data_IF_154225777672
#
_entry.id   IF_154225777672
#
_cell.length_a   1.000
_cell.length_b   1.000
_cell.length_c   1.000
_cell.angle_alpha   90.00
_cell.angle_beta   90.00
_cell.angle_gamma   90.00
#
_symmetry.space_group_name_H-M   'P 1'
#
loop_
_entity.id
_entity.type
_entity.pdbx_description
1 polymer ?
#
# COMPACT_ATOMS: atom_id res chain seq x y z
N UNK A 1 -0.16 -3.81 6.36
CA UNK A 1 0.76 -5.20 6.13
C UNK A 1 -0.11 -6.41 6.35
N UNK A 2 -0.04 -7.34 5.41
CA UNK A 2 -1.24 -8.31 6.13
C UNK A 2 -0.51 -9.32 6.70
N UNK A 3 0.49 -9.19 6.87
CA UNK A 3 1.30 -10.78 7.84
C UNK A 3 2.24 -10.74 8.55
N UNK A 4 1.95 -10.28 9.80
CA UNK A 4 2.55 -10.24 11.09
C UNK A 4 1.65 -12.45 11.68
N UNK A 5 2.80 -12.76 11.15
CA UNK A 5 2.88 -14.39 11.97
C UNK A 5 3.07 -14.32 12.83
N UNK A 6 2.00 -14.76 14.06
CA UNK A 6 2.41 -15.26 15.46
C UNK A 6 3.46 -16.82 15.08
N UNK A 7 4.56 -16.62 15.56
CA UNK A 7 5.56 -17.40 15.18
C UNK A 7 5.26 -19.10 14.71
N UNK A 8 5.27 -19.81 13.93
CA UNK A 8 4.58 -20.85 13.63
C UNK A 8 5.25 -22.05 14.28
N UNK A 9 4.04 -22.58 14.57
CA UNK A 9 4.63 -24.05 14.96
C UNK A 9 5.66 -25.15 14.28
N UNK A 10 6.34 -25.92 14.00
CA UNK A 10 7.21 -25.81 13.27
C UNK A 10 6.35 -27.38 12.54
N UNK A 11 7.16 -27.13 11.24
CA UNK A 11 6.12 -27.55 10.20
C UNK A 11 6.97 -29.19 9.44
N UNK A 12 6.70 -30.19 9.17
CA UNK A 12 7.06 -31.10 7.99
C UNK A 12 6.36 -30.69 6.63
N UNK A 13 6.54 -31.47 5.49
CA UNK A 13 5.94 -31.23 4.30
C UNK A 13 4.29 -32.11 4.12
N UNK A 14 4.62 -32.98 5.19
CA UNK A 14 3.04 -33.34 5.20
C UNK A 14 2.18 -33.20 6.32
N UNK A 15 3.05 -32.74 7.21
CA UNK A 15 2.01 -32.92 8.71
C UNK A 15 1.48 -31.34 9.04
N UNK A 16 2.40 -30.11 8.30
CA UNK A 16 1.84 -29.12 9.05
C UNK A 16 2.47 -27.96 7.89
N UNK A 17 2.17 -28.01 6.61
CA UNK A 17 1.44 -26.87 6.06
C UNK A 17 0.35 -26.38 5.95
N UNK A 18 -0.20 -24.94 6.62
CA UNK A 18 -1.32 -24.40 6.65
C UNK A 18 -1.55 -23.72 5.26
N UNK A 19 -2.83 -23.91 5.46
CA UNK A 19 -3.40 -23.08 3.76
C UNK A 19 -3.90 -21.63 4.97
N UNK A 20 -4.09 -20.59 4.29
CA UNK A 20 -4.51 -19.68 4.94
C UNK A 20 -5.45 -18.57 4.10
N UNK A 21 -6.71 -18.54 3.89
CA UNK A 21 -7.21 -17.27 3.42
C UNK A 21 -7.44 -16.26 3.75
N UNK A 22 -7.06 -15.09 3.20
CA UNK A 22 -7.07 -13.85 4.17
C UNK A 22 -8.16 -12.59 3.42
N UNK A 23 -8.74 -11.65 3.87
CA UNK A 23 -9.05 -10.39 3.29
C UNK A 23 -8.47 -9.57 4.11
N UNK A 24 -7.70 -8.26 3.25
CA UNK A 24 -7.84 -6.62 3.92
C UNK A 24 -8.55 -5.66 3.46
N UNK A 25 -9.22 -4.99 4.43
CA UNK A 25 -9.93 -3.75 3.55
C UNK A 25 -9.09 -2.75 4.40
N UNK A 26 -8.51 -1.40 3.33
CA UNK A 26 -8.16 -0.39 4.09
C UNK A 26 -8.80 1.04 3.35
N UNK A 27 -8.75 2.05 4.06
CA UNK A 27 -9.54 3.39 3.60
C UNK A 27 -8.84 4.62 4.95
N UNK A 28 -8.94 5.64 3.58
CA UNK A 28 -8.64 6.72 4.45
C UNK A 28 -8.31 7.81 3.72
N UNK A 29 -8.09 8.79 4.36
CA UNK A 29 -7.56 10.70 3.78
C UNK A 29 -6.31 10.74 3.72
N UNK A 30 -5.47 11.64 2.90
CA UNK A 30 -4.48 11.84 2.62
C UNK A 30 -4.30 13.41 1.97
N UNK A 31 -3.66 14.13 2.39
CA UNK A 31 -3.35 15.21 1.26
C UNK A 31 -2.22 15.25 1.17
N UNK A 32 -1.57 15.69 0.07
CA UNK A 32 -0.21 15.50 -0.24
C UNK A 32 0.35 16.79 -0.99
N UNK A 33 1.23 17.04 -0.59
CA UNK A 33 2.21 18.11 -0.86
C UNK A 33 3.26 18.28 -1.73
N UNK A 34 2.18 18.26 -3.19
CA UNK A 34 2.62 18.09 -4.61
C UNK A 34 3.18 19.47 -5.16
N UNK A 35 2.98 20.99 -4.51
CA UNK A 35 3.50 22.24 -5.07
C UNK A 35 1.94 22.69 -5.29
N UNK A 36 0.83 22.34 -5.27
CA UNK A 36 -0.52 22.18 -4.92
C UNK A 36 -1.15 21.54 -4.17
N UNK A 37 -2.26 21.59 -3.20
CA UNK A 37 -2.60 21.04 -2.63
C UNK A 37 -3.54 20.21 -3.25
N UNK A 38 -3.46 18.32 -2.83
CA UNK A 38 -4.21 17.17 -3.53
C UNK A 38 -4.65 16.54 -2.44
N UNK A 39 -5.81 16.53 -2.26
CA UNK A 39 -6.80 16.09 -1.23
C UNK A 39 -7.35 14.38 -1.91
N UNK A 40 -6.98 13.40 -1.11
CA UNK A 40 -7.79 12.06 -1.74
C UNK A 40 -8.16 10.99 -0.47
N UNK A 41 -9.54 10.55 -0.71
CA UNK A 41 -10.43 9.83 0.17
C UNK A 41 -10.22 8.68 -0.80
N UNK A 42 -9.66 7.17 -0.14
CA UNK A 42 -9.58 6.05 -0.77
C UNK A 42 -9.53 5.01 0.12
N UNK A 43 -10.14 3.74 -0.80
CA UNK A 43 -10.48 2.54 0.14
C UNK A 43 -10.42 1.66 -1.09
N UNK A 44 -9.42 0.32 -0.72
CA UNK A 44 -9.43 -0.67 -1.39
C UNK A 44 -9.23 -2.12 -0.41
N UNK A 45 -9.87 -2.87 -1.01
CA UNK A 45 -9.74 -4.91 -0.66
C UNK A 45 -8.45 -5.44 -1.37
N UNK A 46 -8.64 -6.43 -0.44
CA UNK A 46 -7.35 -7.56 -0.72
C UNK A 46 -8.24 -8.55 -0.41
N UNK A 47 -7.86 -10.04 -1.40
CA UNK A 47 -8.57 -11.17 -0.64
C UNK A 47 -7.45 -12.15 -1.60
N UNK A 48 -7.30 -12.95 -0.89
CA UNK A 48 -5.97 -13.99 -1.29
C UNK A 48 -6.31 -15.35 -0.23
N UNK A 49 -5.10 -16.66 -0.73
CA UNK A 49 -5.07 -17.51 -0.30
C UNK A 49 -3.05 -17.74 -0.15
N UNK A 50 -2.95 -18.30 0.75
CA UNK A 50 -1.27 -18.14 1.31
C UNK A 50 -0.95 -19.73 1.63
N UNK A 51 -0.31 -20.25 1.75
CA UNK A 51 0.45 -21.06 2.36
C UNK A 51 1.64 -21.04 2.87
N UNK A 52 1.65 -21.46 3.95
CA UNK A 52 3.33 -21.84 4.86
C UNK A 52 3.60 -23.38 4.40
N UNK A 53 4.95 -23.70 4.36
CA UNK A 53 5.69 -24.34 4.58
C UNK A 53 7.40 -24.23 5.33
N UNK A 54 7.19 -25.47 6.04
CA UNK A 54 8.41 -24.97 6.76
C UNK A 54 9.97 -26.44 6.01
N UNK A 55 11.03 -25.76 5.48
CA UNK A 55 12.07 -26.81 5.06
C UNK A 55 12.91 -26.79 6.34
N UNK A 56 12.91 -28.12 6.98
CA UNK A 56 14.42 -27.92 7.98
C UNK A 56 13.99 -26.44 8.91
N UNK A 57 15.11 -25.51 8.57
CA UNK A 57 15.21 -24.28 9.23
C UNK A 57 14.60 -23.01 8.31
N UNK A 58 13.81 -23.47 7.46
CA UNK A 58 13.78 -22.50 6.85
C UNK A 58 12.19 -22.08 6.69
N UNK A 59 11.04 -21.34 7.07
CA UNK A 59 9.81 -21.10 7.23
C UNK A 59 9.65 -20.46 6.05
N UNK A 60 8.67 -20.98 4.94
CA UNK A 60 8.05 -20.38 3.48
C UNK A 60 7.22 -20.03 3.25
N UNK A 61 6.18 -18.66 3.33
CA UNK A 61 4.62 -18.55 2.64
C UNK A 61 4.96 -18.36 1.06
N UNK A 62 4.09 -18.67 0.58
CA UNK A 62 4.14 -18.11 -0.44
C UNK A 62 2.12 -18.11 -0.90
N UNK A 63 1.62 -17.14 -1.74
CA UNK A 63 0.18 -16.76 -1.57
C UNK A 63 0.26 -15.97 -3.06
N UNK A 64 -1.29 -16.00 -3.31
CA UNK A 64 -1.81 -15.11 -4.30
C UNK A 64 -3.06 -14.72 -3.92
N UNK A 65 -3.16 -13.17 -4.58
CA UNK A 65 -4.46 -12.15 -4.37
C UNK A 65 -4.80 -11.44 -5.70
N UNK A 66 -6.00 -11.37 -4.74
CA UNK A 66 -6.74 -10.63 -6.43
C UNK A 66 -7.13 -8.97 -5.14
N UNK A 67 -6.51 -7.93 -6.24
CA UNK A 67 -6.91 -6.16 -5.23
C UNK A 67 -7.36 -5.40 -6.39
N UNK A 68 -8.46 -4.97 -5.37
CA UNK A 68 -9.26 -3.85 -6.28
C UNK A 68 -9.66 -2.18 -4.85
N UNK A 69 -9.63 -1.27 -5.96
CA UNK A 69 -9.42 -0.07 -4.62
C UNK A 69 -10.40 1.17 -5.69
N UNK A 70 -10.97 2.18 -4.82
CA UNK A 70 -11.51 3.21 -5.68
C UNK A 70 -10.64 4.70 -4.52
N UNK A 71 -10.54 5.63 -4.93
CA UNK A 71 -10.27 6.98 -4.53
C UNK A 71 -11.44 8.17 -5.45
N UNK A 72 -11.32 9.30 -4.22
CA UNK A 72 -11.63 10.02 -4.76
C UNK A 72 -10.45 11.12 -4.59
N UNK A 73 -10.22 12.06 -5.22
CA UNK A 73 -9.29 13.24 -5.35
C UNK A 73 -10.01 14.44 -5.36
N UNK A 74 -9.35 15.79 -5.31
CA UNK A 74 -9.58 17.19 -5.70
C UNK A 74 -8.24 17.88 -5.14
N UNK A 75 -7.92 18.76 -6.27
CA UNK A 75 -7.00 19.21 -6.74
C UNK A 75 -7.05 21.00 -6.37
N UNK A 76 -6.86 21.58 -5.46
CA UNK A 76 -6.91 23.11 -6.02
C UNK A 76 -5.34 23.73 -6.75
N UNK A 77 -5.37 24.65 -7.75
CA UNK A 77 -4.21 25.34 -8.65
C UNK A 77 -4.18 26.51 -8.41
N UNK A 78 -3.34 27.08 -7.28
CA UNK A 78 -3.60 28.59 -7.40
C UNK A 78 -1.62 28.91 -8.09
N UNK A 79 -2.36 29.67 -9.71
CA UNK A 79 -0.81 30.26 -10.02
C UNK A 79 -1.20 31.74 -9.88
N UNK A 80 -0.05 32.66 -9.70
CA UNK A 80 0.30 33.42 -9.62
C UNK A 80 -0.36 34.56 -10.75
N UNK A 81 -1.52 35.29 -10.53
CA UNK A 81 -1.89 36.30 -11.71
C UNK A 81 -2.83 35.65 -12.09
N UNK A 82 -3.70 34.53 -12.02
CA UNK A 82 -5.10 33.50 -12.92
C UNK A 82 -5.93 33.54 -11.66
N UNK A 83 -6.58 32.96 -11.93
CA UNK A 83 -8.05 32.91 -10.94
C UNK A 83 -7.45 31.31 -10.39
N UNK A 84 -7.63 30.94 -9.16
CA UNK A 84 -7.77 29.54 -9.16
C UNK A 84 -8.41 28.54 -9.66
N UNK A 85 -8.33 27.19 -10.10
CA UNK A 85 -9.24 26.21 -10.73
C UNK A 85 -9.65 25.61 -9.07
N UNK A 86 -10.51 24.62 -9.54
CA UNK A 86 -10.52 23.21 -9.05
C UNK A 86 -10.90 22.18 -9.93
N UNK A 87 -10.13 21.26 -9.65
CA UNK A 87 -10.16 19.70 -10.18
C UNK A 87 -10.86 18.77 -9.39
N UNK A 88 -11.42 17.50 -9.44
CA UNK A 88 -12.39 16.57 -9.20
C UNK A 88 -11.78 15.86 -10.06
N UNK A 89 -11.87 14.34 -9.11
CA UNK A 89 -11.59 13.25 -9.81
C UNK A 89 -11.75 11.77 -8.68
N UNK A 90 -11.90 10.79 -9.87
CA UNK A 90 -11.85 9.67 -9.10
C UNK A 90 -10.92 8.46 -9.89
N UNK A 91 -10.58 7.70 -9.17
CA UNK A 91 -9.44 7.12 -9.81
C UNK A 91 -9.99 5.51 -9.04
N UNK A 92 -10.25 4.31 -10.24
CA UNK A 92 -10.58 3.09 -9.63
C UNK A 92 -9.34 2.10 -10.30
N UNK A 93 -8.76 0.84 -9.65
CA UNK A 93 -7.80 0.00 -9.70
C UNK A 93 -8.48 -1.33 -9.63
N UNK A 94 -7.90 -2.83 -10.58
CA UNK A 94 -8.06 -4.02 -9.93
C UNK A 94 -7.07 -4.46 -10.51
N UNK A 95 -6.60 -5.39 -9.82
CA UNK A 95 -4.86 -6.40 -10.24
C UNK A 95 -5.77 -7.70 -9.63
N UNK A 96 -4.00 -8.20 -9.80
CA UNK A 96 -3.73 -9.68 -9.66
C UNK A 96 -2.54 -10.04 -8.90
N UNK A 97 -1.88 -10.46 -8.12
CA UNK A 97 -0.54 -10.71 -7.58
C UNK A 97 -0.42 -11.52 -6.70
N UNK A 98 0.83 -11.97 -6.71
CA UNK A 98 1.49 -12.90 -5.91
C UNK A 98 2.25 -12.60 -4.79
N UNK A 99 2.38 -13.06 -3.60
CA UNK A 99 3.26 -12.85 -2.30
C UNK A 99 4.21 -13.94 -1.96
N UNK A 100 5.19 -13.30 -1.31
CA UNK A 100 5.71 -14.64 -0.58
C UNK A 100 6.71 -14.16 0.59
N UNK A 101 7.35 -14.93 1.35
CA UNK A 101 7.88 -14.32 3.00
C UNK A 101 8.85 -15.76 3.40
N UNK A 102 10.01 -15.43 3.44
CA UNK A 102 10.89 -16.16 4.20
C UNK A 102 11.41 -16.01 5.49
N UNK A 103 11.23 -17.02 5.96
CA UNK A 103 11.64 -17.37 7.86
C UNK A 103 12.91 -17.55 8.20
N UNK A 104 13.83 -17.49 8.69
CA UNK A 104 15.07 -18.46 9.07
C UNK A 104 15.04 -18.21 10.52
N UNK A 105 15.16 -19.77 10.63
CA UNK A 105 14.75 -19.74 12.03
C UNK A 105 15.96 -20.77 13.13
N UNK A 106 17.35 -20.62 12.45
CA UNK A 106 18.41 -21.17 12.66
C UNK A 106 18.83 -20.14 13.87
N UNK A 107 19.67 -20.75 14.95
CA UNK A 107 19.81 -20.46 16.10
C UNK A 107 20.85 -18.68 15.97
N UNK A 108 21.68 -19.07 15.11
CA UNK A 108 21.96 -17.75 14.62
C UNK A 108 21.77 -16.20 13.87
N UNK A 109 20.45 -16.55 13.60
CA UNK A 109 19.61 -15.77 12.22
C UNK A 109 18.14 -16.47 12.81
N UNK A 110 17.76 -16.08 13.70
CA UNK A 110 16.47 -16.52 14.41
C UNK A 110 15.65 -15.12 14.22
N UNK A 111 14.51 -15.15 13.67
CA UNK A 111 13.73 -14.16 13.45
C UNK A 111 13.96 -13.08 12.30
N UNK A 112 14.61 -13.58 11.49
CA UNK A 112 15.18 -12.85 10.44
C UNK A 112 14.32 -12.91 9.24
N UNK A 113 13.50 -12.27 8.56
CA UNK A 113 12.79 -12.34 7.44
C UNK A 113 12.93 -11.59 6.21
N UNK A 114 12.93 -12.60 5.07
CA UNK A 114 13.03 -11.83 3.62
C UNK A 114 10.96 -12.01 3.33
N UNK A 115 10.59 -10.67 2.72
CA UNK A 115 9.30 -10.81 1.86
C UNK A 115 9.28 -9.89 0.46
N UNK A 116 8.47 -10.27 -0.15
CA UNK A 116 7.95 -9.55 -1.00
C UNK A 116 6.76 -9.77 -1.83
N UNK A 117 6.53 -9.30 -3.02
CA UNK A 117 4.92 -9.15 -3.40
C UNK A 117 5.30 -8.88 -5.27
N UNK A 118 4.46 -9.10 -6.00
CA UNK A 118 4.40 -8.62 -7.01
C UNK A 118 2.81 -8.67 -8.00
N UNK A 119 2.83 -7.44 -8.37
CA UNK A 119 1.02 -6.93 -9.16
C UNK A 119 1.40 -6.45 -10.54
N UNK A 120 0.24 -7.26 -10.69
CA UNK A 120 -0.43 -6.26 -12.24
C UNK A 120 -2.19 -6.22 -12.25
N UNK A 121 -2.31 -4.96 -13.31
CA UNK A 121 -3.41 -4.60 -13.25
C UNK A 121 -3.69 -3.78 -13.72
N UNK A 122 -5.35 -3.16 -13.55
CA UNK A 122 -5.65 -1.91 -14.83
C UNK A 122 -5.50 -0.77 -13.97
N UNK A 123 -5.45 0.35 -13.77
CA UNK A 123 -6.12 1.97 -13.36
C UNK A 123 -6.64 2.29 -14.35
N UNK A 124 -8.09 2.61 -14.07
CA UNK A 124 -8.55 3.89 -14.43
C UNK A 124 -9.14 4.73 -13.84
N UNK A 125 -8.99 6.20 -14.37
CA UNK A 125 -9.10 7.28 -13.85
C UNK A 125 -9.79 8.29 -14.56
N UNK A 126 -10.68 9.35 -13.78
CA UNK A 126 -11.23 10.36 -14.39
C UNK A 126 -11.32 11.58 -13.74
N UNK A 127 -11.15 12.65 -14.39
CA UNK A 127 -11.40 13.76 -13.81
C UNK A 127 -11.83 14.98 -14.67
N UNK A 128 -12.51 16.23 -13.99
CA UNK A 128 -13.01 17.39 -14.53
C UNK A 128 -12.72 17.83 -13.94
N UNK A 129 -12.81 19.74 -14.66
CA UNK A 129 -11.99 20.87 -13.52
C UNK A 129 -13.36 21.87 -14.00
N UNK A 130 -13.70 22.52 -12.79
CA UNK A 130 -14.50 23.62 -12.71
C UNK A 130 -13.63 24.78 -12.84
N UNK A 131 -13.81 25.29 -14.25
CA UNK A 131 -13.35 26.87 -14.05
C UNK A 131 -12.64 27.12 -15.68
N UNK A 132 -12.10 25.76 -15.92
CA UNK A 132 -10.87 25.51 -16.92
C UNK A 132 -12.00 25.18 -18.12
N UNK A 133 -12.10 26.14 -18.98
CA UNK A 133 -13.52 25.74 -20.39
C UNK A 133 -12.52 26.01 -21.77
N UNK A 134 -11.96 25.11 -22.68
CA UNK A 134 -11.19 24.51 -23.75
C UNK A 134 -12.66 24.66 -24.57
N UNK A 135 -12.50 25.41 -25.59
CA UNK A 135 -13.21 25.27 -26.66
C UNK A 135 -14.91 25.86 -26.35
N UNK A 136 -15.16 26.66 -24.81
CA UNK A 136 -16.51 26.66 -24.43
C UNK A 136 -17.09 25.43 -23.82
N UNK A 137 -16.38 24.39 -23.68
CA UNK A 137 -16.64 23.07 -22.90
C UNK A 137 -15.64 23.02 -21.71
N UNK A 138 -16.24 22.68 -20.69
CA UNK A 138 -15.36 22.44 -19.31
C UNK A 138 -14.56 21.09 -19.79
N UNK A 139 -13.28 21.08 -19.56
CA UNK A 139 -11.98 20.00 -19.50
C UNK A 139 -12.70 18.85 -18.53
N UNK A 140 -12.61 17.65 -19.01
CA UNK A 140 -12.74 16.46 -18.43
C UNK A 140 -11.91 15.36 -19.49
N UNK A 141 -11.61 14.44 -18.68
CA UNK A 141 -10.03 13.65 -19.29
C UNK A 141 -10.58 12.04 -18.34
N UNK A 142 -10.70 11.29 -18.80
CA UNK A 142 -10.52 9.65 -18.88
C UNK A 142 -9.66 8.45 -19.49
N UNK A 143 -9.19 7.46 -18.44
CA UNK A 143 -7.73 7.15 -18.88
C UNK A 143 -8.28 5.55 -18.20
N UNK A 144 -7.47 4.54 -19.44
CA UNK A 144 -7.52 3.44 -18.38
C UNK A 144 -6.18 2.84 -18.98
N UNK A 145 -5.14 2.77 -17.99
CA UNK A 145 -3.71 2.87 -18.05
C UNK A 145 -3.17 1.31 -17.01
N UNK A 146 -2.48 0.15 -17.63
CA UNK A 146 -2.23 -0.81 -17.26
C UNK A 146 -1.07 -0.03 -16.24
N UNK A 147 -1.31 -0.83 -14.53
CA UNK A 147 -0.10 -0.80 -13.84
C UNK A 147 0.61 -2.80 -13.46
N UNK A 148 2.07 -2.09 -12.76
CA UNK A 148 2.91 -3.47 -12.33
C UNK A 148 3.22 -2.32 -10.57
N UNK A 149 3.19 -2.99 -10.10
CA UNK A 149 3.78 -3.14 -8.54
C UNK A 149 4.94 -4.09 -8.04
N UNK A 150 6.02 -3.58 -7.23
CA UNK A 150 6.54 -4.47 -6.44
C UNK A 150 7.14 -3.88 -5.24
N UNK A 151 7.04 -5.14 -3.99
CA UNK A 151 8.04 -4.89 -2.77
C UNK A 151 8.76 -5.97 -2.69
N UNK A 152 9.63 -5.46 -2.14
CA UNK A 152 10.91 -6.56 -1.20
C UNK A 152 11.49 -5.66 -0.29
N UNK A 153 11.50 -6.57 0.93
CA UNK A 153 12.14 -5.94 2.53
C UNK A 153 12.78 -7.34 3.36
N UNK A 154 13.24 -6.81 3.95
CA UNK A 154 14.15 -7.35 5.09
C UNK A 154 13.69 -7.39 6.56
N UNK A 155 13.40 -7.98 7.57
CA UNK A 155 12.85 -7.63 8.79
C UNK A 155 13.74 -8.75 9.75
N UNK A 156 13.30 -8.51 11.10
CA UNK A 156 14.14 -8.97 11.83
C UNK A 156 13.01 -9.03 13.34
N UNK A 157 12.64 -10.08 14.05
CA UNK A 157 11.34 -10.49 14.87
C UNK A 157 12.37 -11.09 16.01
N UNK A 158 12.08 -10.21 16.66
CA UNK A 158 12.34 -10.69 18.20
C UNK A 158 11.79 -10.06 19.32
N UNK A 159 11.37 -11.62 20.03
CA UNK A 159 10.67 -11.65 21.50
C UNK A 159 11.59 -10.55 22.05
N UNK A 160 11.21 -9.63 22.93
CA UNK A 160 11.71 -8.75 24.08
C UNK A 160 12.12 -9.41 25.00
N UNK A 161 10.09 -9.60 25.64
CA UNK A 161 9.77 -10.43 26.87
C UNK A 161 8.98 -11.76 25.92
N UNK A 162 8.22 -12.17 26.89
CA UNK A 162 7.37 -13.47 27.17
C UNK A 162 6.30 -12.81 26.31
N UNK A 163 6.06 -11.39 26.83
CA UNK A 163 4.93 -10.64 26.35
C UNK A 163 4.70 -9.85 25.02
N UNK A 164 6.08 -9.18 24.71
CA UNK A 164 6.51 -8.13 24.02
C UNK A 164 7.55 -8.59 22.65
N UNK A 165 6.90 -8.64 21.36
CA UNK A 165 7.75 -8.65 20.18
C UNK A 165 8.09 -8.11 19.34
N UNK A 166 9.36 -7.34 19.34
CA UNK A 166 9.76 -6.11 18.55
C UNK A 166 9.80 -6.71 17.15
N UNK A 167 9.13 -6.09 16.01
CA UNK A 167 9.39 -5.92 14.32
C UNK A 167 10.10 -5.03 14.56
N UNK A 168 11.40 -5.00 13.61
CA UNK A 168 12.18 -3.55 12.64
C UNK A 168 12.20 -4.46 11.38
N UNK A 169 12.22 -3.39 10.56
CA UNK A 169 11.98 -3.85 9.16
C UNK A 169 12.68 -2.78 7.98
N UNK A 170 12.73 -3.02 6.72
CA UNK A 170 13.11 -1.87 5.93
C UNK A 170 12.48 -2.54 4.56
N UNK A 171 11.82 -1.55 3.61
CA UNK A 171 10.98 -2.40 3.11
C UNK A 171 11.10 -1.28 1.51
N UNK A 172 11.69 -1.74 0.41
CA UNK A 172 11.82 -1.58 -0.97
C UNK A 172 10.32 -1.08 -1.67
N UNK A 173 9.69 -0.45 -2.28
CA UNK A 173 8.45 -0.85 -2.94
C UNK A 173 8.82 0.63 -4.28
N UNK A 174 8.17 -0.14 -5.03
CA UNK A 174 8.36 -0.19 -6.81
C UNK A 174 6.92 -0.20 -7.22
N UNK A 175 6.12 0.83 -8.37
CA UNK A 175 5.27 1.26 -9.00
C UNK A 175 5.75 1.99 -9.99
N UNK A 176 4.66 1.46 -11.06
CA UNK A 176 4.63 2.02 -12.56
C UNK A 176 3.56 1.97 -13.22
N UNK A 177 3.28 2.90 -13.65
CA UNK A 177 1.83 2.95 -14.33
C UNK A 177 2.36 3.61 -15.76
N UNK A 178 1.69 3.16 -17.17
CA UNK A 178 2.10 3.07 -17.83
C UNK A 178 1.72 4.67 -18.64
N UNK A 179 2.81 4.54 -19.92
CA UNK A 179 2.19 6.15 -20.44
C UNK A 179 0.65 5.86 -21.46
N UNK A 180 -0.10 7.11 -20.94
CA UNK A 180 -1.54 7.11 -21.97
C UNK A 180 -1.41 8.02 -22.44
N UNK A 181 -2.50 8.31 -23.76
CA UNK A 181 -2.72 8.70 -25.07
C UNK A 181 -3.94 9.22 -24.87
N UNK A 182 -4.07 10.43 -24.87
CA UNK A 182 -5.96 10.96 -24.45
C UNK A 182 -5.85 11.98 -25.32
N UNK A 183 -7.34 12.80 -25.31
CA UNK A 183 -8.06 13.78 -25.18
C UNK A 183 -8.20 14.89 -24.10
N UNK A 184 -8.23 15.91 -24.58
CA UNK A 184 -8.67 17.26 -23.64
C UNK A 184 -9.28 17.88 -24.40
N UNK A 185 -10.82 17.45 -24.21
CA UNK A 185 -11.32 18.81 -25.37
C UNK A 185 -11.40 19.06 -26.75
N UNK A 186 -10.66 18.14 -27.05
CA UNK A 186 -10.61 17.74 -28.76
C UNK A 186 -9.05 17.52 -29.00
N UNK A 187 -8.09 18.29 -27.91
CA UNK A 187 -6.78 18.23 -27.68
C UNK A 187 -5.94 17.22 -27.06
N UNK A 188 -5.01 16.52 -27.83
CA UNK A 188 -4.24 15.28 -27.61
C UNK A 188 -3.62 15.57 -26.70
N UNK A 189 -3.04 15.25 -25.24
CA UNK A 189 -2.41 15.18 -24.65
C UNK A 189 -1.56 13.47 -24.14
N UNK A 190 -0.44 13.74 -23.72
CA UNK A 190 0.20 12.57 -23.89
C UNK A 190 0.78 12.53 -22.37
N UNK A 191 0.77 11.48 -21.57
CA UNK A 191 0.88 11.43 -19.93
C UNK A 191 1.75 10.56 -20.27
N UNK A 192 2.93 10.88 -19.70
CA UNK A 192 4.00 9.84 -19.79
C UNK A 192 3.83 8.94 -18.47
N UNK A 193 4.78 7.84 -18.53
CA UNK A 193 4.67 6.77 -17.54
C UNK A 193 5.58 7.05 -16.37
N UNK A 194 4.50 6.93 -15.22
CA UNK A 194 5.14 6.78 -13.96
C UNK A 194 5.67 6.07 -13.50
N UNK A 195 6.80 6.35 -12.77
CA UNK A 195 7.58 5.45 -11.62
C UNK A 195 7.79 5.93 -10.47
N UNK A 196 7.12 5.33 -9.74
CA UNK A 196 7.47 5.44 -7.90
C UNK A 196 8.32 4.38 -6.88
N UNK A 197 9.52 4.99 -6.46
CA UNK A 197 10.49 4.37 -5.91
C UNK A 197 10.03 4.80 -4.70
N UNK A 198 10.27 3.99 -3.82
CA UNK A 198 9.72 4.25 -2.02
C UNK A 198 10.78 3.43 -1.27
N UNK A 199 11.55 3.81 0.17
CA UNK A 199 12.35 3.29 0.86
C UNK A 199 11.43 3.31 2.16
N UNK A 200 11.34 2.51 2.58
CA UNK A 200 10.39 2.71 4.24
C UNK A 200 10.63 1.76 5.13
N UNK A 201 11.79 2.45 6.61
CA UNK A 201 12.16 1.52 7.20
C UNK A 201 11.02 1.66 8.86
N UNK A 202 11.24 0.82 9.30
CA UNK A 202 10.22 1.36 10.52
C UNK A 202 10.70 -0.16 11.54
N UNK A 203 9.96 0.22 12.81
CA UNK A 203 9.94 -0.81 13.77
C UNK A 203 8.54 -0.91 14.58
N UNK A 204 7.95 -2.23 14.74
CA UNK A 204 6.50 -2.53 15.57
C UNK A 204 6.76 -3.01 16.96
N UNK A 205 6.15 -2.84 18.02
CA UNK A 205 6.04 -3.81 19.52
C UNK A 205 4.61 -4.05 19.67
N UNK A 206 4.57 -5.47 19.27
CA UNK A 206 3.46 -6.20 19.49
C UNK A 206 3.00 -6.74 21.01
N UNK A 207 1.96 -6.80 21.65
CA UNK A 207 1.93 -6.76 22.90
C UNK A 207 0.98 -8.06 23.28
N UNK A 208 0.72 -9.34 23.46
CA UNK A 208 0.05 -10.29 23.92
C UNK A 208 -0.88 -10.19 25.09
N UNK A 209 -1.69 -9.51 25.05
CA UNK A 209 -2.50 -9.57 26.49
C UNK A 209 -3.41 -10.88 26.67
N UNK A 210 -3.20 -11.84 25.71
CA UNK A 210 -3.83 -12.93 26.10
C UNK A 210 -4.30 -14.00 24.77
N UNK A 211 -4.51 -14.80 24.59
CA UNK A 211 -4.61 -15.82 23.15
C UNK A 211 -5.59 -15.60 22.56
N UNK A 212 -6.75 -14.76 23.01
CA UNK A 212 -7.89 -13.93 22.07
C UNK A 212 -7.55 -12.56 21.61
N UNK A 213 -6.55 -12.05 22.24
CA UNK A 213 -5.87 -10.48 22.28
C UNK A 213 -4.29 -10.16 22.32
N UNK A 214 -4.71 -9.52 21.22
CA UNK A 214 -3.16 -8.42 21.44
C UNK A 214 -3.13 -7.12 20.57
N UNK A 215 -2.39 -6.63 20.88
CA UNK A 215 -2.23 -4.75 19.54
C UNK A 215 -0.69 -4.65 20.37
N UNK A 216 -0.97 -4.00 19.20
CA UNK A 216 0.71 -3.25 18.61
C UNK A 216 0.45 -1.94 18.37
N UNK A 217 2.10 -1.13 18.56
CA UNK A 217 2.27 0.54 18.35
C UNK A 217 3.76 -0.02 16.98
N UNK A 218 3.46 1.07 16.35
CA UNK A 218 4.49 0.83 15.67
C UNK A 218 5.28 2.69 14.94
N UNK A 219 6.04 2.79 14.63
CA UNK A 219 6.69 3.70 13.62
C UNK A 219 7.51 3.54 12.63
N UNK A 220 7.17 4.64 11.62
CA UNK A 220 7.86 3.75 10.41
C UNK A 220 8.44 5.42 9.81
N UNK A 221 9.22 5.34 8.71
CA UNK A 221 9.58 6.35 8.23
C UNK A 221 9.73 5.83 6.07
N UNK A 222 9.41 6.77 5.50
CA UNK A 222 9.31 6.67 3.86
C UNK A 222 10.12 7.79 3.43
N UNK A 223 11.03 7.54 2.68
CA UNK A 223 11.28 8.07 1.14
C UNK A 223 10.79 7.86 0.07
N UNK A 224 9.90 9.02 -0.30
CA UNK A 224 9.93 8.60 -2.08
C UNK A 224 10.81 9.31 -2.93
N UNK A 225 11.75 8.43 -4.04
CA UNK A 225 12.54 9.42 -4.22
C UNK A 225 12.27 9.61 -5.43
N UNK A 226 10.97 9.79 -6.27
CA UNK A 226 10.63 9.80 -7.64
C UNK A 226 9.09 9.50 -7.60
N UNK A 227 8.74 10.28 -8.43
CA UNK A 227 7.21 10.29 -8.69
C UNK A 227 6.25 11.42 -9.04
N UNK A 228 6.80 11.50 -10.43
CA UNK A 228 6.65 12.91 -11.02
C UNK A 228 5.95 12.49 -12.46
N UNK A 229 4.81 13.38 -12.03
CA UNK A 229 3.73 13.18 -13.39
C UNK A 229 4.08 14.32 -14.29
N UNK A 230 4.26 13.79 -15.59
CA UNK A 230 4.92 14.90 -16.91
C UNK A 230 3.91 14.55 -18.02
N UNK A 231 2.99 15.41 -18.45
CA UNK A 231 2.37 15.32 -19.54
C UNK A 231 2.73 16.65 -20.73
N UNK A 232 2.63 16.10 -22.09
CA UNK A 232 2.94 17.34 -22.57
C UNK A 232 1.82 17.44 -23.80
N UNK A 233 1.45 18.58 -24.24
CA UNK A 233 0.62 19.29 -24.90
C UNK A 233 0.63 20.55 -26.32
N UNK A 234 0.76 19.56 -27.62
CA UNK A 234 1.39 20.15 -28.14
C UNK A 234 2.82 20.36 -28.46
N UNK A 235 3.63 19.49 -27.84
CA UNK A 235 5.02 19.61 -27.65
C UNK A 235 5.25 20.59 -26.54
N UNK A 236 4.53 20.57 -25.65
CA UNK A 236 5.20 22.04 -24.69
C UNK A 236 4.85 20.87 -23.28
N UNK A 237 6.11 20.37 -22.45
CA UNK A 237 5.96 20.12 -21.03
C UNK A 237 4.98 21.07 -20.38
N UNK A 238 4.20 20.23 -19.48
CA UNK A 238 3.45 21.38 -18.58
C UNK A 238 4.07 21.16 -17.37
N UNK A 239 3.69 22.01 -15.73
CA UNK A 239 4.43 21.47 -14.42
C UNK A 239 3.96 20.47 -14.32
N UNK A 240 4.88 19.72 -13.65
CA UNK A 240 4.52 18.34 -12.80
C UNK A 240 4.79 18.59 -11.56
N UNK A 241 3.58 17.80 -11.00
CA UNK A 241 3.11 17.22 -9.45
C UNK A 241 4.24 16.61 -9.47
N UNK A 242 4.93 16.28 -8.36
CA UNK A 242 5.84 15.55 -7.47
C UNK A 242 5.72 15.01 -6.20
N UNK A 243 5.22 13.80 -6.06
CA UNK A 243 5.41 13.01 -4.86
C UNK A 243 6.60 13.10 -4.02
N UNK A 244 7.85 13.53 -4.58
CA UNK A 244 9.41 13.25 -3.85
C UNK A 244 9.32 13.68 -2.36
N UNK A 245 9.68 12.92 -1.51
CA UNK A 245 9.98 13.20 -0.33
C UNK A 245 10.11 12.78 0.86
N UNK A 246 9.68 13.03 2.02
CA UNK A 246 9.72 12.23 3.40
C UNK A 246 8.43 12.05 4.21
N UNK A 247 8.21 10.89 4.67
CA UNK A 247 6.39 10.53 5.42
C UNK A 247 6.84 9.87 6.65
N UNK A 248 6.43 10.85 7.77
CA UNK A 248 6.75 9.63 8.79
C UNK A 248 5.16 9.23 9.30
N UNK A 249 5.74 8.05 9.57
CA UNK A 249 4.17 7.14 9.93
C UNK A 249 4.41 7.23 11.54
N UNK A 250 2.97 6.45 12.21
CA UNK A 250 2.87 6.18 13.29
C UNK A 250 1.32 5.33 13.15
N UNK A 251 1.47 4.28 13.75
CA UNK A 251 0.59 3.03 13.55
C UNK A 251 0.41 2.43 15.13
N UNK A 252 -1.31 1.86 15.36
CA UNK A 252 -1.83 1.28 16.22
C UNK A 252 -2.67 0.31 15.84
N UNK A 253 -2.46 -0.76 16.39
CA UNK A 253 -3.64 -1.93 16.06
C UNK A 253 -3.89 -2.91 17.10
N UNK A 254 -5.27 -3.34 16.77
CA UNK A 254 -5.30 -4.55 17.98
C UNK A 254 -5.44 -6.02 17.01
N UNK A 255 -5.48 -6.90 17.68
CA UNK A 255 -5.98 -8.23 16.56
C UNK A 255 -6.88 -9.29 17.84
N UNK A 256 -8.24 -9.69 17.72
CA UNK A 256 -8.82 -10.35 18.36
C UNK A 256 -8.73 -11.76 17.45
N UNK A 257 -8.97 -12.92 18.00
CA UNK A 257 -9.81 -14.00 18.32
C UNK A 257 -11.25 -14.63 18.72
N UNK A 258 -12.18 -14.76 18.05
CA UNK A 258 -13.44 -15.25 18.97
C UNK A 258 -13.16 -15.84 19.60
N UNK A 259 -12.19 -16.89 19.96
CA UNK A 259 -12.27 -17.95 21.01
C UNK A 259 -10.89 -18.23 20.90
N UNK A 260 -10.14 -19.10 21.91
CA UNK A 260 -8.68 -20.07 22.15
C UNK A 260 -8.91 -20.92 21.06
N UNK A 261 -7.97 -21.81 20.61
CA UNK A 261 -7.71 -22.64 19.25
C UNK A 261 -8.83 -21.86 18.00
N UNK A 262 -9.80 -21.13 18.17
CA UNK A 262 -10.24 -20.82 16.58
C UNK A 262 -9.31 -20.46 15.38
N UNK A 263 -9.35 -20.86 13.99
CA UNK A 263 -9.04 -20.94 12.91
C UNK A 263 -8.68 -19.40 12.49
N UNK A 264 -10.00 -18.33 13.10
CA UNK A 264 -10.24 -17.67 12.51
C UNK A 264 -10.06 -16.03 13.37
N UNK A 265 -9.02 -14.66 12.92
CA UNK A 265 -8.66 -14.01 13.71
C UNK A 265 -8.90 -12.62 12.70
N UNK A 266 -9.51 -11.84 13.48
CA UNK A 266 -9.57 -9.89 12.79
C UNK A 266 -8.56 -9.58 13.22
N UNK A 267 -7.99 -8.16 12.53
CA UNK A 267 -7.06 -7.16 12.87
C UNK A 267 -7.71 -5.62 12.66
N UNK A 268 -7.93 -4.90 13.51
CA UNK A 268 -8.16 -3.39 13.49
C UNK A 268 -6.79 -2.81 13.27
N UNK A 269 -6.70 -1.66 12.32
CA UNK A 269 -5.31 -1.28 12.82
C UNK A 269 -5.83 0.54 12.07
N UNK A 270 -5.04 1.55 12.56
CA UNK A 270 -4.76 2.98 11.77
C UNK A 270 -3.17 3.49 12.09
N UNK A 271 -3.40 4.14 11.25
CA UNK A 271 -1.84 4.58 10.65
C UNK A 271 -2.31 6.25 10.41
N UNK A 272 -1.80 7.13 10.81
CA UNK A 272 -1.39 8.37 10.88
C UNK A 272 0.04 8.69 9.93
N UNK A 273 -0.02 9.64 9.30
CA UNK A 273 1.03 9.87 8.34
C UNK A 273 1.26 11.18 8.69
N UNK A 274 2.50 12.15 8.64
CA UNK A 274 3.13 13.41 8.47
C UNK A 274 4.50 13.87 7.65
N UNK A 275 4.20 14.45 7.09
CA UNK A 275 5.32 14.88 5.85
C UNK A 275 4.87 15.24 4.24
N UNK A 276 5.34 14.84 3.19
CA UNK A 276 5.36 15.15 2.21
C UNK A 276 3.30 14.92 1.89
N UNK A 277 3.25 13.40 2.66
CA UNK A 277 1.80 12.98 3.14
C UNK A 277 1.40 13.11 4.53
N UNK A 278 0.27 13.99 4.45
CA UNK A 278 -0.75 14.04 5.87
C UNK A 278 -1.80 13.45 5.70
N UNK A 279 -1.94 12.86 6.95
CA UNK A 279 -3.27 12.14 7.15
C UNK A 279 -3.84 10.75 7.70
N UNK A 280 -4.52 9.95 7.26
CA UNK A 280 -5.17 8.66 8.25
C UNK A 280 -5.55 8.00 7.60
N UNK A 281 -5.05 6.67 7.62
CA UNK A 281 -5.76 5.76 7.44
C UNK A 281 -6.69 4.17 8.16
N UNK A 282 -7.15 3.43 8.00
CA UNK A 282 -7.96 2.33 8.63
C UNK A 282 -7.93 1.18 8.25
N UNK A 283 -7.26 -0.04 8.84
CA UNK A 283 -6.81 -1.23 8.07
C UNK A 283 -8.09 -2.17 9.11
N UNK A 284 -8.96 -2.81 8.49
CA UNK A 284 -9.52 -4.33 8.56
C UNK A 284 -8.58 -5.44 7.99
N UNK A 285 -8.57 -6.43 8.88
CA UNK A 285 -8.39 -8.27 8.18
C UNK A 285 -8.78 -9.07 8.80
N UNK A 286 -9.36 -10.51 7.81
CA UNK A 286 -9.64 -11.35 7.84
C UNK A 286 -8.61 -12.29 7.93
N UNK A 287 -8.59 -13.14 8.83
CA UNK A 287 -8.07 -14.39 8.50
C UNK A 287 -8.46 -15.45 9.14
N UNK A 288 -8.33 -16.75 8.39
CA UNK A 288 -8.83 -17.75 8.29
C UNK A 288 -7.59 -18.92 8.00
N UNK A 289 -7.35 -19.92 9.26
CA UNK A 289 -6.01 -20.94 8.76
C UNK A 289 -7.47 -22.40 8.60
N UNK A 290 -7.21 -23.15 7.58
CA UNK A 290 -7.33 -24.51 7.02
C UNK A 290 -6.37 -25.51 7.62
#
# INVERSE_FOLDING_TARGET
>A
EPYQCVAPKPCTWNENSHTRAFMTVTGGYSTYKTGTHFNMTSGNAMVGLARYCKLRSVGFLAGVFFEAGLSHFNAEYEHAGYDSFDSDGNAGYYGVGALGKLYLNETAMQGLYAEGSFRIGMLNYNWDTDGWRVNGSEADYSSESPYMAAHGGIGWMKSVTDNVDLDIYAKYLWSHVSEDDGSISGSRVNFDAMDSNRLRGGARLSFKGSDVFSWYLGAAYERQFNGRSTSDIYGHDTPSASLTGDTAMVEAGLRLRPSEGEPLFFTLGATGYGGVREGVSGLFQVHYEF
#
